data_IF_971651473394
#
_entry.id   IF_971651473394
#
_cell.length_a   1.000
_cell.length_b   1.000
_cell.length_c   1.000
_cell.angle_alpha   90.00
_cell.angle_beta   90.00
_cell.angle_gamma   90.00
#
_symmetry.space_group_name_H-M   'P 1'
#
loop_
_entity.id
_entity.type
_entity.pdbx_description
1 polymer ?
#
# COMPACT_ATOMS: atom_id res chain seq x y z
N UNK A 1 16.30 -7.03 -26.62
CA UNK A 1 17.51 -6.27 -25.37
C UNK A 1 17.13 -5.63 -24.07
N UNK A 2 16.16 -5.10 -23.64
CA UNK A 2 15.42 -4.82 -22.78
C UNK A 2 15.05 -5.71 -21.69
N UNK A 3 14.30 -6.78 -22.12
CA UNK A 3 14.28 -7.83 -21.00
C UNK A 3 15.36 -8.64 -20.63
N UNK A 4 15.93 -8.68 -21.44
CA UNK A 4 17.97 -9.19 -21.08
C UNK A 4 18.64 -8.62 -19.95
N UNK A 5 18.39 -7.23 -20.37
CA UNK A 5 18.90 -6.35 -19.18
C UNK A 5 18.08 -6.30 -17.73
N UNK A 6 16.55 -6.39 -18.00
CA UNK A 6 15.92 -6.52 -16.66
C UNK A 6 15.69 -7.86 -15.44
N UNK A 7 16.29 -9.54 -16.56
CA UNK A 7 16.46 -10.46 -15.66
C UNK A 7 17.45 -10.24 -14.93
N UNK A 8 19.20 -9.77 -16.11
CA UNK A 8 20.14 -10.08 -14.89
C UNK A 8 20.50 -8.96 -13.72
N UNK A 9 19.47 -7.86 -13.70
CA UNK A 9 19.70 -7.24 -12.66
C UNK A 9 18.71 -7.53 -11.59
N UNK A 10 17.91 -8.55 -11.98
CA UNK A 10 17.05 -9.15 -10.79
C UNK A 10 17.52 -10.37 -10.45
N UNK A 11 18.48 -11.24 -10.88
CA UNK A 11 19.47 -12.59 -10.71
C UNK A 11 20.86 -11.63 -9.83
N UNK A 12 21.01 -10.55 -9.68
CA UNK A 12 22.21 -9.44 -9.33
C UNK A 12 21.60 -8.94 -8.09
N UNK A 13 20.06 -8.62 -7.05
CA UNK A 13 19.32 -8.48 -6.40
C UNK A 13 19.29 -9.57 -5.48
N UNK A 14 18.90 -11.11 -6.46
CA UNK A 14 18.76 -12.14 -5.62
C UNK A 14 20.15 -12.58 -5.03
N UNK A 15 21.79 -12.07 -5.47
CA UNK A 15 22.54 -12.53 -5.11
C UNK A 15 22.89 -11.78 -3.90
N UNK A 16 21.96 -10.32 -4.02
CA UNK A 16 22.41 -9.34 -2.58
C UNK A 16 21.68 -10.05 -1.59
N UNK A 17 20.40 -11.16 -1.57
CA UNK A 17 19.81 -11.58 -0.56
C UNK A 17 20.60 -12.89 0.24
N UNK A 18 21.12 -12.02 1.19
CA UNK A 18 21.82 -12.75 1.82
C UNK A 18 22.12 -14.22 2.00
N UNK A 19 23.80 -13.94 1.95
CA UNK A 19 24.54 -15.27 1.49
C UNK A 19 24.33 -16.50 2.12
N UNK A 20 23.86 -16.63 3.33
CA UNK A 20 23.23 -17.39 4.45
C UNK A 20 21.91 -18.47 3.53
N UNK A 21 21.26 -18.04 2.63
CA UNK A 21 20.16 -18.65 1.86
C UNK A 21 20.84 -19.27 0.49
N UNK A 22 21.49 -18.91 -0.10
CA UNK A 22 22.19 -19.41 -1.64
C UNK A 22 23.07 -20.53 -1.39
N UNK A 23 23.17 -21.40 -0.58
CA UNK A 23 23.71 -22.88 -0.68
C UNK A 23 22.84 -24.07 -1.19
N UNK A 24 21.68 -23.47 -0.75
CA UNK A 24 21.09 -24.90 -0.76
C UNK A 24 20.01 -25.63 -1.62
N UNK A 25 20.17 -24.38 -2.63
CA UNK A 25 19.64 -24.72 -4.27
C UNK A 25 20.68 -25.47 -4.97
N UNK A 26 22.39 -25.49 -4.70
CA UNK A 26 23.10 -26.19 -5.06
C UNK A 26 23.67 -27.43 -5.05
N UNK A 27 22.83 -27.96 -3.80
CA UNK A 27 23.10 -29.33 -2.90
C UNK A 27 22.33 -30.48 -3.55
N UNK A 28 21.37 -30.53 -4.63
CA UNK A 28 20.26 -31.23 -5.20
C UNK A 28 20.97 -32.43 -6.12
N UNK A 29 22.17 -32.18 -7.04
CA UNK A 29 22.58 -33.01 -7.83
C UNK A 29 23.86 -33.87 -7.90
N UNK A 30 24.65 -33.90 -6.41
CA UNK A 30 25.65 -34.88 -6.06
C UNK A 30 25.60 -35.51 -4.64
N UNK A 31 25.61 -36.36 -4.10
CA UNK A 31 26.55 -37.53 -4.28
C UNK A 31 25.65 -38.77 -3.94
N UNK A 32 25.25 -40.13 -5.09
CA UNK A 32 24.57 -41.03 -4.57
C UNK A 32 26.16 -41.93 -3.84
N UNK A 33 25.75 -42.32 -2.51
CA UNK A 33 26.56 -43.42 -1.72
C UNK A 33 26.11 -44.35 -1.69
N UNK A 34 26.27 -45.74 -1.43
CA UNK A 34 25.17 -46.87 -1.57
C UNK A 34 25.50 -47.35 -0.27
N UNK A 35 24.86 -47.00 1.38
CA UNK A 35 24.75 -48.56 1.66
C UNK A 35 23.68 -49.07 2.78
N UNK A 36 23.57 -50.38 2.34
CA UNK A 36 22.41 -51.33 1.99
C UNK A 36 22.17 -50.83 3.64
N UNK A 37 21.18 -49.85 4.21
CA UNK A 37 20.38 -50.46 5.23
C UNK A 37 19.24 -50.84 4.88
N UNK A 38 18.65 -52.27 5.56
CA UNK A 38 17.61 -52.81 5.57
C UNK A 38 16.43 -52.35 6.20
N UNK A 39 15.70 -51.02 5.58
CA UNK A 39 15.18 -50.47 6.39
C UNK A 39 13.35 -50.38 5.19
N UNK A 40 12.27 -50.78 6.07
CA UNK A 40 11.10 -50.58 4.97
C UNK A 40 11.31 -49.33 3.85
N UNK A 41 11.59 -49.71 2.46
CA UNK A 41 11.15 -48.55 1.88
C UNK A 41 9.89 -47.51 2.27
N UNK A 42 9.83 -46.81 2.48
CA UNK A 42 9.10 -45.79 3.06
C UNK A 42 8.87 -44.96 1.40
N UNK A 43 8.20 -45.13 0.36
CA UNK A 43 8.19 -44.80 -0.48
C UNK A 43 7.91 -42.49 -0.75
N UNK A 44 8.77 -42.01 -1.26
CA UNK A 44 8.37 -40.79 -0.79
C UNK A 44 7.86 -40.25 -1.89
N UNK A 45 6.76 -39.21 -1.79
CA UNK A 45 5.62 -38.84 -2.25
C UNK A 45 5.93 -37.30 -2.38
N UNK A 46 5.20 -36.87 -3.65
CA UNK A 46 5.33 -35.45 -3.21
C UNK A 46 4.50 -34.76 -2.07
N UNK A 47 4.62 -33.58 -1.50
CA UNK A 47 3.72 -32.85 -0.83
C UNK A 47 2.54 -33.21 -1.42
N UNK A 48 1.56 -32.76 -0.32
CA UNK A 48 0.34 -32.05 -0.47
C UNK A 48 -0.11 -30.76 0.06
N UNK A 49 -0.50 -29.78 -0.29
CA UNK A 49 -0.91 -28.61 -0.29
C UNK A 49 -1.97 -28.03 -1.03
N UNK A 50 -2.92 -26.97 -0.37
CA UNK A 50 -3.79 -26.44 -0.71
C UNK A 50 -3.38 -24.93 -0.81
N UNK A 51 -3.98 -24.02 -1.58
CA UNK A 51 -3.64 -22.49 -1.98
C UNK A 51 -4.94 -22.00 -1.30
N UNK A 52 -5.10 -21.24 -0.26
CA UNK A 52 -5.82 -20.71 0.33
C UNK A 52 -6.87 -19.41 -0.48
N UNK A 53 -6.95 -18.44 0.55
CA UNK A 53 -7.56 -17.34 -0.05
C UNK A 53 -6.57 -16.28 -0.18
N UNK A 54 -6.93 -15.30 -1.48
CA UNK A 54 -6.43 -13.92 -0.94
C UNK A 54 -6.70 -12.72 -0.82
N UNK A 55 -5.88 -12.36 0.36
CA UNK A 55 -6.91 -11.20 1.12
C UNK A 55 -5.68 -9.65 0.69
N UNK A 56 -6.17 -8.82 1.86
CA UNK A 56 -4.91 -7.48 1.60
C UNK A 56 -4.31 -6.91 0.49
N UNK A 57 -5.49 -7.19 -0.93
CA UNK A 57 -4.94 -6.82 -1.98
C UNK A 57 -4.58 -5.02 -2.27
N UNK A 58 -3.38 -5.10 -2.48
CA UNK A 58 -2.78 -3.16 -2.77
C UNK A 58 -2.70 -3.57 -4.17
N UNK A 59 -2.31 -2.31 -4.62
CA UNK A 59 -1.45 -2.08 -5.80
C UNK A 59 -0.18 -2.45 -6.19
N UNK A 60 0.78 -2.84 -5.12
CA UNK A 60 2.24 -3.56 -4.83
C UNK A 60 2.11 -4.51 -3.95
N UNK A 61 0.96 -5.02 -3.19
CA UNK A 61 1.00 -6.15 -2.23
C UNK A 61 -0.40 -7.10 -2.51
N UNK A 62 -0.15 -8.41 -2.00
CA UNK A 62 -1.25 -9.44 -1.41
C UNK A 62 -0.59 -10.48 -0.52
N UNK A 63 -1.48 -10.51 0.13
CA UNK A 63 -1.56 -11.53 1.26
C UNK A 63 -2.38 -13.23 0.74
N UNK A 64 -1.21 -14.26 0.34
CA UNK A 64 -2.44 -14.94 -0.08
C UNK A 64 -2.00 -16.07 1.49
N UNK A 65 -3.44 -17.09 1.75
CA UNK A 65 -2.90 -18.33 2.42
C UNK A 65 -2.14 -19.74 2.12
N UNK A 66 -2.14 -20.40 2.64
CA UNK A 66 -1.45 -21.76 1.94
C UNK A 66 -1.52 -22.54 3.36
N UNK A 67 -2.01 -24.06 2.98
CA UNK A 67 -1.75 -25.16 3.75
C UNK A 67 -1.04 -26.14 3.69
N UNK A 68 -0.05 -26.85 3.79
CA UNK A 68 0.41 -28.31 3.65
C UNK A 68 -0.47 -29.05 4.25
N UNK A 69 -0.98 -30.19 3.73
CA UNK A 69 -1.60 -31.36 4.72
C UNK A 69 -0.70 -32.57 4.49
N UNK A 70 0.03 -33.06 3.78
CA UNK A 70 1.18 -34.08 4.07
C UNK A 70 2.50 -33.44 3.67
N UNK A 71 3.60 -34.11 3.87
CA UNK A 71 4.83 -34.02 3.25
C UNK A 71 5.36 -34.99 2.50
N UNK A 72 4.64 -36.25 2.72
CA UNK A 72 4.66 -36.96 1.59
C UNK A 72 5.80 -38.08 1.87
N UNK A 73 5.93 -38.05 3.10
CA UNK A 73 7.15 -38.72 3.93
C UNK A 73 8.54 -38.60 3.86
N UNK A 74 8.77 -37.10 3.41
CA UNK A 74 10.18 -36.80 3.95
C UNK A 74 9.84 -35.13 4.28
N UNK A 75 11.33 -34.69 4.94
CA UNK A 75 11.39 -33.69 5.11
C UNK A 75 10.54 -32.47 4.18
N UNK A 76 10.03 -31.46 4.92
CA UNK A 76 9.54 -30.00 3.75
C UNK A 76 11.13 -29.36 3.75
N UNK A 77 11.63 -28.90 2.45
CA UNK A 77 12.72 -28.59 2.21
C UNK A 77 12.22 -26.89 1.84
N UNK A 78 10.86 -26.49 1.43
CA UNK A 78 10.63 -25.26 1.09
C UNK A 78 8.71 -25.11 0.91
N UNK A 79 7.88 -24.20 1.17
CA UNK A 79 6.87 -24.10 1.30
C UNK A 79 6.86 -22.16 0.72
N UNK A 80 5.77 -21.90 0.27
CA UNK A 80 4.98 -21.08 0.29
C UNK A 80 4.11 -20.58 -1.05
N UNK A 81 4.07 -19.31 -1.32
CA UNK A 81 3.13 -18.88 -2.88
C UNK A 81 4.05 -18.34 -4.08
N UNK A 82 3.75 -19.45 -5.27
CA UNK A 82 4.09 -18.70 -6.33
C UNK A 82 3.79 -18.09 -7.38
N UNK A 83 3.82 -17.34 -8.07
CA UNK A 83 2.71 -16.54 -8.71
C UNK A 83 2.87 -15.95 -9.95
N UNK A 84 2.57 -15.59 -11.21
CA UNK A 84 2.51 -14.94 -12.28
C UNK A 84 1.52 -13.87 -12.89
N UNK A 85 1.89 -13.46 -13.85
CA UNK A 85 1.27 -12.44 -14.94
C UNK A 85 0.85 -12.84 -16.09
N UNK A 86 1.26 -14.28 -16.38
CA UNK A 86 1.28 -14.89 -17.33
C UNK A 86 -0.26 -15.99 -17.96
N UNK A 87 -0.08 -16.68 -18.82
CA UNK A 87 -1.30 -17.59 -18.76
C UNK A 87 -1.24 -18.76 -18.26
N UNK A 88 0.00 -19.07 -18.16
CA UNK A 88 0.23 -20.22 -17.64
C UNK A 88 -0.01 -20.41 -16.30
N UNK A 89 0.11 -21.82 -15.27
CA UNK A 89 -0.15 -21.56 -13.84
C UNK A 89 1.82 -21.72 -13.14
N UNK A 90 1.60 -20.83 -12.88
CA UNK A 90 2.74 -20.25 -11.77
C UNK A 90 3.37 -21.85 -11.48
N UNK A 91 4.26 -21.73 -11.68
CA UNK A 91 5.44 -22.09 -10.58
C UNK A 91 6.62 -21.93 -9.72
N UNK A 92 7.57 -22.47 -9.09
CA UNK A 92 8.66 -21.95 -8.61
C UNK A 92 9.83 -20.98 -9.21
N UNK A 93 9.59 -21.38 -11.06
CA UNK A 93 10.64 -20.81 -11.61
C UNK A 93 9.96 -19.19 -11.86
N UNK A 94 8.95 -18.79 -11.65
CA UNK A 94 8.44 -17.30 -11.74
C UNK A 94 8.62 -16.44 -10.34
N UNK A 95 7.63 -15.63 -9.73
CA UNK A 95 8.03 -15.12 -8.60
C UNK A 95 7.12 -15.72 -7.43
N UNK A 96 8.06 -15.94 -6.81
CA UNK A 96 7.42 -16.86 -5.63
C UNK A 96 7.90 -16.13 -4.19
N UNK A 97 7.13 -15.98 -3.22
CA UNK A 97 7.06 -15.87 -1.79
C UNK A 97 7.23 -17.36 -0.41
N UNK A 98 8.52 -17.37 -0.74
CA UNK A 98 8.52 -18.13 0.68
C UNK A 98 8.51 -18.07 2.09
N UNK A 99 7.49 -19.19 3.09
CA UNK A 99 7.52 -18.62 4.07
C UNK A 99 8.06 -19.94 4.60
N UNK A 100 7.77 -19.94 6.37
CA UNK A 100 8.48 -20.93 7.66
C UNK A 100 10.01 -20.78 7.29
N UNK A 101 10.38 -21.30 8.40
CA UNK A 101 11.74 -21.73 8.61
C UNK A 101 12.60 -22.60 8.54
N UNK A 102 13.38 -22.84 8.09
CA UNK A 102 14.23 -24.42 7.33
C UNK A 102 15.32 -24.46 8.91
N UNK A 103 14.63 -25.74 9.36
CA UNK A 103 15.67 -26.30 10.64
C UNK A 103 16.22 -27.88 9.71
N UNK A 104 17.23 -28.41 10.49
CA UNK A 104 17.86 -29.71 9.96
C UNK A 104 16.76 -30.28 10.13
N UNK A 105 15.47 -30.45 10.48
CA UNK A 105 14.26 -31.57 10.03
C UNK A 105 13.91 -30.58 9.73
N UNK A 106 13.56 -29.98 8.72
CA UNK A 106 13.27 -29.57 7.65
C UNK A 106 12.23 -28.10 8.18
N UNK A 107 11.07 -27.73 7.39
CA UNK A 107 9.97 -26.72 7.96
C UNK A 107 9.09 -27.41 9.01
N UNK A 108 8.68 -27.00 10.24
CA UNK A 108 8.23 -28.05 11.12
C UNK A 108 6.46 -28.16 10.95
N UNK A 109 5.43 -28.59 11.72
CA UNK A 109 4.41 -29.00 11.04
C UNK A 109 3.54 -28.24 11.42
N UNK A 110 3.84 -27.44 12.97
CA UNK A 110 3.28 -26.23 13.53
C UNK A 110 3.45 -25.02 12.09
N UNK A 111 3.89 -25.18 11.22
CA UNK A 111 4.33 -23.68 9.77
C UNK A 111 2.96 -24.23 9.35
N UNK A 112 2.81 -25.23 9.17
CA UNK A 112 2.20 -25.53 7.60
C UNK A 112 1.14 -25.26 7.22
N UNK A 113 0.21 -24.32 8.16
CA UNK A 113 -0.79 -23.29 7.84
C UNK A 113 -0.14 -21.78 7.85
N UNK A 114 0.11 -21.06 6.55
CA UNK A 114 0.98 -19.91 6.61
C UNK A 114 0.31 -18.52 5.80
N UNK A 115 0.62 -17.92 5.71
CA UNK A 115 0.38 -16.38 4.78
C UNK A 115 1.14 -16.13 4.43
N UNK A 116 1.72 -16.04 3.15
CA UNK A 116 2.70 -15.24 2.01
C UNK A 116 1.86 -14.04 1.72
N UNK A 117 3.22 -12.87 2.07
CA UNK A 117 2.77 -11.81 1.56
C UNK A 117 3.81 -11.48 0.04
N UNK A 118 2.68 -11.51 -0.92
CA UNK A 118 3.19 -11.59 -2.32
C UNK A 118 3.36 -9.76 -2.65
N UNK A 119 4.63 -9.38 -2.90
CA UNK A 119 5.45 -8.30 -3.20
C UNK A 119 5.76 -7.99 -4.31
N UNK A 120 5.75 -6.11 -4.71
CA UNK A 120 6.56 -5.62 -6.08
C UNK A 120 5.19 -6.34 -6.85
N UNK A 121 3.89 -6.48 -6.71
CA UNK A 121 2.99 -6.24 -7.95
C UNK A 121 2.98 -5.15 -8.57
N UNK A 122 2.79 -5.22 -9.70
CA UNK A 122 2.44 -4.04 -10.52
C UNK A 122 0.99 -3.67 -10.26
N UNK A 123 0.20 -2.23 -10.33
CA UNK A 123 -1.37 -1.65 -10.17
C UNK A 123 -1.93 -2.27 -10.88
N UNK A 124 -3.22 -2.36 -10.92
CA UNK A 124 -4.54 -2.68 -11.82
C UNK A 124 -3.58 -4.24 -13.03
N UNK A 125 -3.75 -4.78 -12.53
CA UNK A 125 -2.93 -5.98 -12.90
C UNK A 125 -3.58 -7.60 -12.70
N UNK A 126 -3.63 -8.54 -13.59
CA UNK A 126 -3.96 -9.79 -13.11
C UNK A 126 -3.11 -10.57 -12.73
N UNK A 127 -2.68 -11.39 -12.09
CA UNK A 127 -2.38 -12.31 -11.98
C UNK A 127 -3.01 -13.35 -11.29
N UNK A 128 -2.09 -14.67 -11.47
CA UNK A 128 -2.06 -16.31 -11.08
C UNK A 128 -1.56 -16.45 -9.52
N UNK A 129 -2.03 -16.73 -9.26
CA UNK A 129 -1.12 -17.82 -7.33
C UNK A 129 -1.23 -19.08 -7.51
N UNK A 130 -0.39 -19.88 -6.51
CA UNK A 130 -0.33 -21.18 -6.20
C UNK A 130 0.23 -21.43 -5.05
N UNK A 131 -0.28 -22.07 -3.87
CA UNK A 131 0.68 -22.28 -2.91
C UNK A 131 1.74 -23.59 -3.75
N UNK A 132 2.50 -23.73 -2.91
CA UNK A 132 3.98 -24.87 -3.26
C UNK A 132 4.35 -25.32 -2.37
N UNK A 133 4.66 -26.80 -2.09
CA UNK A 133 5.91 -27.31 -0.95
C UNK A 133 6.65 -28.49 -1.43
N UNK A 134 7.88 -28.43 -1.15
CA UNK A 134 8.54 -28.32 -1.84
C UNK A 134 9.58 -30.15 -0.90
N UNK A 135 9.70 -31.43 -1.03
CA UNK A 135 10.63 -32.85 -0.33
C UNK A 135 11.62 -32.85 -1.25
N UNK A 136 11.93 -33.94 -0.86
CA UNK A 136 13.21 -34.88 -1.89
C UNK A 136 12.38 -35.64 -2.91
N UNK A 137 11.36 -35.32 -3.30
CA UNK A 137 11.00 -36.18 -4.33
C UNK A 137 9.97 -35.38 -5.58
N UNK A 138 9.87 -33.57 -4.81
CA UNK A 138 9.98 -32.47 -5.88
C UNK A 138 8.87 -31.62 -5.16
N UNK A 139 8.20 -30.84 -6.07
CA UNK A 139 7.65 -29.62 -5.52
C UNK A 139 6.22 -29.97 -5.94
N UNK A 140 5.57 -30.01 -4.86
CA UNK A 140 4.10 -30.02 -5.07
C UNK A 140 3.16 -28.41 -5.60
N UNK A 141 1.83 -28.56 -6.05
CA UNK A 141 1.43 -27.39 -6.11
C UNK A 141 -0.30 -27.23 -5.72
N UNK A 142 -0.76 -26.76 -5.11
CA UNK A 142 -2.08 -26.14 -4.66
C UNK A 142 -2.61 -25.99 -5.92
N UNK A 143 -4.20 -25.60 -5.88
CA UNK A 143 -4.80 -24.96 -6.91
C UNK A 143 -4.62 -23.53 -7.26
N UNK A 144 -4.57 -23.06 -8.79
CA UNK A 144 -4.52 -22.19 -8.92
C UNK A 144 -5.69 -21.18 -8.96
N UNK A 145 -5.22 -20.31 -8.10
CA UNK A 145 -6.30 -18.86 -7.67
C UNK A 145 -5.92 -17.81 -8.82
N UNK A 146 -6.95 -16.74 -9.38
CA UNK A 146 -6.53 -15.33 -9.68
C UNK A 146 -7.03 -14.17 -8.99
N UNK A 147 -6.63 -13.03 -8.56
CA UNK A 147 -6.28 -12.07 -8.47
C UNK A 147 -6.29 -10.91 -9.18
N UNK A 148 -6.31 -9.76 -9.04
CA UNK A 148 -6.22 -8.47 -9.81
C UNK A 148 -5.77 -7.51 -8.78
N UNK A 149 -4.26 -7.06 -8.39
CA UNK A 149 -4.11 -5.72 -7.88
C UNK A 149 -4.88 -4.83 -7.84
N UNK A 150 -4.99 -3.52 -7.03
CA UNK A 150 -5.89 -2.97 -7.22
C UNK A 150 -5.31 -1.70 -7.16
N UNK A 151 -5.70 -0.09 -7.95
CA UNK A 151 -5.56 0.63 -8.22
C UNK A 151 -4.42 1.51 -7.06
N UNK A 152 -3.10 2.37 -7.23
CA UNK A 152 -3.16 3.18 -5.98
C UNK A 152 -3.56 4.19 -5.72
N UNK A 153 -3.28 5.17 -5.59
CA UNK A 153 -3.57 6.71 -5.44
C UNK A 153 -2.91 7.28 -6.71
N UNK A 154 -4.08 8.07 -7.20
CA UNK A 154 -3.98 9.12 -8.77
C UNK A 154 -4.23 10.30 -8.13
N UNK A 155 -3.02 11.37 -8.09
CA UNK A 155 -3.19 12.71 -7.74
C UNK A 155 -3.93 13.24 -8.35
N UNK A 156 -4.69 14.28 -8.55
CA UNK A 156 -5.26 15.56 -8.98
C UNK A 156 -3.90 16.70 -9.02
N UNK A 157 -3.30 17.10 -9.89
CA UNK A 157 -3.13 18.44 -10.08
C UNK A 157 -4.08 19.60 -9.91
N UNK A 158 -3.60 20.19 -8.98
CA UNK A 158 -4.02 21.27 -8.27
C UNK A 158 -3.09 22.76 -9.00
N UNK A 159 -4.01 23.48 -9.18
CA UNK A 159 -3.32 24.99 -9.54
C UNK A 159 -3.97 26.04 -8.53
N UNK A 160 -3.65 27.55 -8.81
CA UNK A 160 -4.02 28.43 -8.10
C UNK A 160 -5.44 28.58 -8.15
N UNK A 161 -5.37 28.53 -9.77
CA UNK A 161 -6.84 28.77 -10.32
C UNK A 161 -8.00 28.02 -9.90
N UNK A 162 -7.78 26.89 -9.76
CA UNK A 162 -8.46 25.75 -9.06
C UNK A 162 -8.81 25.48 -7.70
N UNK A 163 -8.45 26.80 -7.24
CA UNK A 163 -8.67 26.69 -5.36
C UNK A 163 -9.25 28.33 -4.94
N UNK A 164 -9.91 28.12 -4.03
CA UNK A 164 -9.88 29.35 -2.92
C UNK A 164 -10.38 28.93 -1.55
N UNK A 165 -10.41 30.07 -1.22
CA UNK A 165 -10.31 30.04 0.62
C UNK A 165 -11.34 31.04 0.89
N UNK A 166 -11.81 30.58 2.42
CA UNK A 166 -12.94 31.39 2.94
C UNK A 166 -12.45 32.53 3.21
N UNK A 167 -11.55 32.55 3.84
CA UNK A 167 -10.37 33.37 4.22
C UNK A 167 -9.62 33.33 4.38
N UNK A 168 -8.81 34.51 4.10
CA UNK A 168 -7.11 34.93 3.55
C UNK A 168 -5.95 36.15 4.40
N UNK A 169 -5.55 35.63 4.66
CA UNK A 169 -4.73 37.32 5.53
C UNK A 169 -3.63 37.98 4.66
N UNK A 170 -4.61 39.20 4.40
CA UNK A 170 -3.66 40.04 3.79
C UNK A 170 -2.22 40.76 3.67
N UNK A 171 -1.52 40.09 4.53
CA UNK A 171 -0.09 40.65 4.98
C UNK A 171 0.97 40.03 4.77
N UNK A 172 0.43 38.27 4.82
CA UNK A 172 1.33 36.99 4.71
C UNK A 172 0.56 35.83 4.15
N UNK A 173 0.89 35.01 3.81
CA UNK A 173 0.63 33.41 3.63
C UNK A 173 -0.83 33.19 2.80
N UNK A 174 -0.89 33.88 1.00
CA UNK A 174 -1.42 33.71 0.20
C UNK A 174 -1.51 32.50 -0.38
N UNK A 175 -2.94 32.01 -0.62
CA UNK A 175 -3.09 30.94 -1.14
C UNK A 175 -2.88 29.89 -1.99
N UNK A 176 -1.54 30.40 -2.68
CA UNK A 176 -0.73 29.93 -4.00
C UNK A 176 0.58 29.09 -3.45
N UNK A 177 0.31 29.00 -2.07
CA UNK A 177 0.98 28.43 -1.37
C UNK A 177 0.46 26.89 -1.14
N UNK A 178 -0.39 26.70 -1.41
CA UNK A 178 -0.89 25.67 -0.58
C UNK A 178 -0.82 24.54 -1.60
N UNK A 179 0.00 25.11 -3.06
CA UNK A 179 0.13 24.06 -4.56
C UNK A 179 1.14 24.68 -5.00
N UNK A 180 2.69 25.25 -4.26
CA UNK A 180 3.86 25.68 -5.16
C UNK A 180 4.54 24.90 -5.02
N UNK A 181 4.44 23.62 -4.10
CA UNK A 181 5.03 22.74 -3.63
C UNK A 181 6.06 22.69 -2.45
N UNK A 182 6.48 23.69 -2.24
CA UNK A 182 7.38 24.51 -1.22
C UNK A 182 6.98 24.06 0.20
N UNK A 183 7.70 23.36 1.10
CA UNK A 183 7.07 23.60 2.73
C UNK A 183 7.39 24.15 3.17
N UNK A 184 8.37 25.10 2.83
CA UNK A 184 8.88 26.09 3.72
C UNK A 184 7.59 27.38 3.54
N UNK A 185 6.78 27.51 2.78
CA UNK A 185 5.42 28.36 2.56
C UNK A 185 4.33 27.98 3.03
N UNK A 186 3.56 28.86 2.96
CA UNK A 186 2.27 28.86 3.85
C UNK A 186 0.99 29.12 3.26
N UNK A 187 -0.48 28.83 3.26
CA UNK A 187 -1.13 29.76 3.47
C UNK A 187 -1.84 29.74 4.79
N UNK A 188 -2.20 30.93 4.85
CA UNK A 188 -2.97 31.77 6.40
C UNK A 188 -4.28 32.17 6.33
N UNK A 189 -5.32 31.59 6.67
CA UNK A 189 -6.53 31.89 7.06
C UNK A 189 -6.01 33.42 7.86
N UNK A 190 -7.32 34.40 7.64
CA UNK A 190 -7.19 35.76 7.90
C UNK A 190 -7.09 35.48 9.76
N UNK A 191 -5.96 36.58 10.51
CA UNK A 191 -5.76 36.39 11.70
C UNK A 191 -5.72 37.96 12.34
N UNK A 192 -5.20 38.88 11.24
CA UNK A 192 -4.92 40.02 11.89
C UNK A 192 -6.21 41.06 11.43
N UNK A 193 -6.89 41.01 10.03
CA UNK A 193 -7.99 41.71 10.08
C UNK A 193 -9.18 40.74 9.41
N UNK A 194 -10.64 41.06 9.48
CA UNK A 194 -11.07 39.93 8.40
C UNK A 194 -11.60 38.31 9.75
N UNK A 195 -11.05 38.26 10.89
CA UNK A 195 -11.24 36.83 11.34
C UNK A 195 -12.39 36.71 11.84
N UNK A 196 -12.31 35.72 10.74
CA UNK A 196 -13.64 34.46 11.09
C UNK A 196 -13.65 33.46 12.07
N UNK A 197 -14.55 32.59 12.56
CA UNK A 197 -14.23 31.52 13.31
C UNK A 197 -14.46 30.73 12.24
N UNK A 198 -13.61 28.91 13.19
CA UNK A 198 -13.95 28.12 12.26
C UNK A 198 -15.47 27.36 12.05
N UNK A 199 -15.89 26.58 11.20
CA UNK A 199 -15.11 25.83 9.76
C UNK A 199 -14.05 26.82 8.86
N UNK A 200 -13.19 26.77 8.28
CA UNK A 200 -12.75 27.39 7.35
C UNK A 200 -12.00 26.26 6.43
N UNK A 201 -12.17 26.28 5.14
CA UNK A 201 -12.16 25.71 3.89
C UNK A 201 -11.30 26.28 3.03
N UNK A 202 -10.99 25.14 2.24
CA UNK A 202 -10.19 25.30 1.03
C UNK A 202 -10.97 24.85 -0.12
N UNK A 203 -11.64 25.53 -1.41
CA UNK A 203 -12.63 25.17 -2.08
C UNK A 203 -11.38 24.36 -3.21
N UNK A 204 -12.10 23.52 -3.88
CA UNK A 204 -11.78 23.19 -5.00
C UNK A 204 -12.59 22.97 -6.23
N UNK A 205 -12.32 23.31 -7.41
CA UNK A 205 -12.81 23.48 -8.65
C UNK A 205 -12.13 22.90 -9.47
N UNK A 206 -12.48 21.64 -9.99
CA UNK A 206 -12.29 21.11 -11.24
C UNK A 206 -13.03 21.42 -13.11
N UNK A 207 -12.28 21.08 -13.76
CA UNK A 207 -12.88 22.19 -15.05
C UNK A 207 -13.97 20.89 -15.55
N UNK A 208 -13.94 18.97 -15.17
CA UNK A 208 -14.70 18.04 -15.26
C UNK A 208 -14.72 17.41 -13.84
N UNK A 209 -15.80 16.45 -14.05
CA UNK A 209 -16.14 15.99 -12.74
C UNK A 209 -15.34 14.87 -12.49
N UNK A 210 -14.45 14.99 -11.47
CA UNK A 210 -13.15 13.79 -10.78
C UNK A 210 -13.58 13.26 -9.42
N UNK A 211 -13.18 12.03 -9.14
CA UNK A 211 -13.21 11.46 -7.76
C UNK A 211 -11.94 11.76 -6.91
N UNK A 212 -12.76 12.08 -5.77
CA UNK A 212 -11.71 12.66 -4.56
C UNK A 212 -11.68 11.18 -3.46
N UNK A 213 -10.74 10.65 -3.28
CA UNK A 213 -10.85 9.28 -1.71
C UNK A 213 -9.83 9.83 -1.18
N UNK A 214 -9.51 10.90 -1.06
CA UNK A 214 -8.91 11.34 0.15
C UNK A 214 -7.38 12.62 -0.55
N UNK A 215 -7.07 13.03 0.53
CA UNK A 215 -5.78 14.13 0.36
C UNK A 215 -4.85 13.89 1.33
N UNK A 216 -4.05 14.88 0.96
CA UNK A 216 -2.80 14.91 1.76
C UNK A 216 -2.32 16.65 2.34
N UNK A 217 -1.67 16.73 3.05
CA UNK A 217 -1.53 18.33 3.32
C UNK A 217 -0.19 18.32 4.31
N UNK A 218 0.36 19.53 4.37
CA UNK A 218 1.31 19.78 5.07
C UNK A 218 1.34 20.72 5.90
N UNK A 219 1.65 20.78 7.42
CA UNK A 219 1.62 21.61 8.03
C UNK A 219 2.74 22.75 7.86
N UNK A 220 2.40 23.97 8.41
CA UNK A 220 3.21 24.89 8.56
C UNK A 220 4.57 24.78 8.90
N UNK A 221 5.00 24.90 9.97
CA UNK A 221 5.90 24.54 10.76
C UNK A 221 5.79 23.78 12.35
N UNK A 222 6.94 23.29 12.65
CA UNK A 222 6.79 22.69 14.18
C UNK A 222 6.43 23.69 15.24
N UNK A 223 6.55 25.24 15.21
CA UNK A 223 6.33 26.58 15.92
C UNK A 223 5.03 26.86 15.78
N UNK A 224 3.98 26.67 14.70
CA UNK A 224 2.81 27.17 14.83
C UNK A 224 1.99 27.01 16.03
N UNK A 225 1.63 28.24 15.77
CA UNK A 225 0.78 28.61 17.20
C UNK A 225 0.27 28.38 17.74
N UNK A 226 -0.41 26.70 17.25
CA UNK A 226 -1.39 26.16 17.65
C UNK A 226 -2.61 26.01 16.97
N UNK A 227 -1.78 26.61 15.90
CA UNK A 227 -3.03 26.75 14.30
C UNK A 227 -3.39 25.98 13.56
N UNK A 228 -2.23 25.15 13.34
CA UNK A 228 -2.20 23.66 12.36
C UNK A 228 -3.73 23.19 12.34
N UNK A 229 -4.00 22.81 11.12
CA UNK A 229 -5.36 21.72 10.97
C UNK A 229 -5.33 20.54 11.97
N UNK A 230 -6.46 20.22 12.62
CA UNK A 230 -6.63 19.42 13.94
C UNK A 230 -7.94 18.38 13.52
N UNK A 231 -8.58 18.65 12.68
CA UNK A 231 -10.21 17.81 12.62
C UNK A 231 -10.62 18.86 10.84
N UNK A 232 -11.12 17.85 9.95
CA UNK A 232 -11.51 17.91 9.03
C UNK A 232 -13.01 17.35 8.65
N UNK A 233 -13.71 18.11 7.65
CA UNK A 233 -14.75 17.69 6.82
C UNK A 233 -14.15 17.42 5.59
N UNK A 234 -14.88 17.13 4.66
CA UNK A 234 -14.64 17.19 3.03
C UNK A 234 -16.44 17.47 2.64
N UNK A 235 -17.01 18.44 1.79
CA UNK A 235 -17.77 18.68 1.27
C UNK A 235 -17.82 18.71 -0.28
N UNK A 236 -18.79 18.19 -0.60
CA UNK A 236 -19.20 18.61 -2.58
C UNK A 236 -20.47 19.30 -2.72
N UNK A 237 -20.28 19.90 -4.09
CA UNK A 237 -21.62 20.27 -4.97
C UNK A 237 -21.72 20.02 -5.95
N UNK A 238 -22.72 20.51 -6.31
CA UNK A 238 -23.84 20.46 -7.77
C UNK A 238 -23.25 21.65 -8.27
N UNK A 239 -23.59 22.66 -8.08
CA UNK A 239 -23.79 24.09 -8.37
C UNK A 239 -22.55 24.62 -7.97
N UNK A 240 -21.48 24.71 -7.03
CA UNK A 240 -20.35 25.06 -6.95
C UNK A 240 -20.59 26.43 -5.40
N UNK A 241 -22.21 26.37 -5.26
CA UNK A 241 -22.51 27.54 -4.76
C UNK A 241 -23.34 26.84 -2.83
N UNK A 242 -23.90 25.47 -3.51
CA UNK A 242 -24.19 24.85 -1.90
C UNK A 242 -23.69 23.27 -1.55
N UNK A 243 -23.13 23.11 -0.45
CA UNK A 243 -22.25 21.95 -0.60
C UNK A 243 -22.82 21.45 0.64
N UNK A 244 -22.54 20.03 0.46
CA UNK A 244 -23.28 18.90 1.58
C UNK A 244 -22.01 18.60 1.98
N UNK A 245 -21.48 18.21 3.49
CA UNK A 245 -20.72 17.32 4.23
C UNK A 245 -20.83 16.07 3.70
N UNK A 246 -19.89 15.32 3.18
CA UNK A 246 -19.73 13.90 2.67
C UNK A 246 -18.77 12.89 3.50
N UNK A 247 -17.43 13.38 4.70
CA UNK A 247 -17.30 12.82 4.74
C UNK A 247 -16.49 13.66 6.50
N UNK A 248 -16.36 13.51 7.55
CA UNK A 248 -15.67 14.28 8.66
C UNK A 248 -14.80 13.11 9.11
N UNK A 249 -13.49 13.72 9.06
CA UNK A 249 -12.11 13.41 10.06
C UNK A 249 -12.42 13.35 11.92
N UNK A 250 -11.64 12.11 12.32
CA UNK A 250 -11.87 11.91 14.01
C UNK A 250 -10.98 13.18 14.11
N UNK A 251 -10.53 13.90 15.15
CA UNK A 251 -9.65 14.60 15.38
C UNK A 251 -8.09 14.33 15.70
N UNK A 252 -7.13 14.99 14.71
CA UNK A 252 -5.52 14.31 15.01
C UNK A 252 -5.08 14.96 15.60
N UNK A 253 -5.19 14.63 17.56
CA UNK A 253 -4.61 14.58 17.85
C UNK A 253 -2.81 13.98 18.48
N UNK A 254 -1.84 14.70 18.33
CA UNK A 254 -0.34 13.92 18.75
C UNK A 254 0.21 13.27 17.27
N UNK A 255 -0.89 13.08 16.39
CA UNK A 255 -0.54 11.87 15.21
C UNK A 255 0.07 13.19 13.78
N UNK A 256 0.06 14.12 14.22
CA UNK A 256 0.64 15.03 13.04
C UNK A 256 2.10 14.98 12.65
N UNK A 257 2.88 14.46 11.82
CA UNK A 257 3.69 14.91 11.21
C UNK A 257 4.27 16.48 10.78
N UNK A 258 5.53 16.88 11.32
CA UNK A 258 5.53 18.83 11.17
C UNK A 258 7.32 18.98 11.01
N UNK A 259 7.58 19.55 10.11
CA UNK A 259 6.58 19.81 8.81
C UNK A 259 6.99 18.79 8.01
N UNK A 260 5.94 18.25 7.54
CA UNK A 260 5.79 16.46 6.68
C UNK A 260 4.61 16.68 6.26
N UNK A 261 4.53 15.66 5.61
CA UNK A 261 2.86 14.85 4.85
C UNK A 261 2.66 14.43 5.58
N UNK A 262 1.28 14.80 5.74
CA UNK A 262 -0.34 14.49 6.47
C UNK A 262 -0.95 13.78 5.72
N UNK A 263 -1.73 12.31 5.21
CA UNK A 263 -2.27 11.75 4.49
C UNK A 263 -3.70 11.25 5.33
N UNK A 264 -4.93 11.79 4.77
CA UNK A 264 -6.29 11.55 4.78
C UNK A 264 -7.10 10.50 4.12
N UNK A 265 -6.93 9.13 4.02
CA UNK A 265 -8.06 8.67 3.67
C UNK A 265 -9.61 8.72 3.34
N UNK A 266 -10.72 9.08 3.23
CA UNK A 266 -12.00 9.17 3.00
C UNK A 266 -12.12 7.65 3.15
N UNK A 267 -13.73 7.63 3.18
CA UNK A 267 -14.20 6.26 3.55
C UNK A 267 -14.77 5.57 2.02
N UNK A 268 -14.77 6.48 1.40
CA UNK A 268 -15.15 5.89 -0.14
C UNK A 268 -14.50 6.99 -0.92
N UNK A 269 -14.60 6.78 -2.70
CA UNK A 269 -14.21 8.09 -3.76
C UNK A 269 -15.41 8.60 -3.95
N UNK A 270 -15.55 10.21 -3.49
CA UNK A 270 -17.02 10.95 -3.69
C UNK A 270 -16.60 11.74 -5.20
N UNK A 271 -17.54 11.83 -5.79
CA UNK A 271 -17.53 12.28 -7.24
C UNK A 271 -17.97 13.60 -7.29
N UNK A 272 -17.37 14.62 -7.62
CA UNK A 272 -17.82 16.04 -8.15
C UNK A 272 -16.82 16.54 -9.17
N UNK A 273 -17.32 18.09 -9.28
CA UNK A 273 -16.67 19.34 -9.73
C UNK A 273 -16.31 20.16 -8.63
N UNK A 274 -16.89 20.33 -7.86
CA UNK A 274 -16.66 21.13 -6.66
C UNK A 274 -16.14 20.43 -5.60
N UNK A 275 -15.31 20.58 -4.61
CA UNK A 275 -14.97 20.24 -3.37
C UNK A 275 -14.71 21.22 -2.43
N UNK A 276 -15.06 20.88 -1.10
CA UNK A 276 -14.14 21.92 -0.01
C UNK A 276 -13.51 20.79 0.68
N UNK A 277 -12.76 21.38 1.25
CA UNK A 277 -11.87 20.48 2.76
C UNK A 277 -12.13 21.59 3.69
N UNK A 278 -12.56 21.02 4.26
CA UNK A 278 -12.86 22.16 5.68
C UNK A 278 -12.20 21.66 6.96
N UNK A 279 -11.56 22.39 7.42
CA UNK A 279 -10.57 22.65 8.68
C UNK A 279 -11.83 22.91 10.34
N UNK A 280 -12.33 22.27 10.43
CA UNK A 280 -12.96 22.19 11.49
C UNK A 280 -12.56 22.44 12.72
N UNK A 281 -11.22 22.35 13.36
CA UNK A 281 -10.09 23.02 14.79
C UNK A 281 -9.41 22.42 14.08
N UNK A 282 -8.19 23.25 15.07
CA UNK A 282 -6.83 23.43 15.65
C UNK A 282 -6.03 22.10 16.43
N UNK A 283 -4.91 22.29 16.24
CA UNK A 283 -3.93 21.50 17.22
C UNK A 283 -4.65 22.40 18.58
N UNK A 284 -4.57 23.70 19.03
CA UNK A 284 -4.53 24.13 19.86
C UNK A 284 -6.33 24.46 19.61
N UNK A 285 -7.05 23.46 20.79
CA UNK A 285 -8.94 23.73 20.68
C UNK A 285 -9.25 25.38 20.89
N UNK A 286 -10.39 25.76 19.92
CA UNK A 286 -10.84 27.49 19.91
C UNK A 286 -9.81 28.32 19.32
N UNK A 287 -9.09 28.15 18.64
CA UNK A 287 -8.40 29.12 17.44
C UNK A 287 -9.56 28.96 16.60
N UNK A 288 -9.23 30.58 16.17
CA UNK A 288 -10.42 31.10 15.02
C UNK A 288 -9.66 30.88 13.60
N UNK A 289 -8.05 31.27 13.84
CA UNK A 289 -7.52 30.86 12.72
C UNK A 289 -6.21 29.97 12.55
N UNK A 290 -6.02 29.47 11.30
CA UNK A 290 -5.21 28.29 10.66
C UNK A 290 -4.72 28.33 9.36
N UNK A 291 -3.52 27.33 9.01
CA UNK A 291 -2.45 27.50 8.47
C UNK A 291 -2.15 26.03 7.88
N UNK A 292 -1.91 26.12 7.06
CA UNK A 292 -1.12 25.24 5.62
C UNK A 292 -0.37 24.97 4.71
N UNK A 293 0.67 24.15 5.06
CA UNK A 293 2.05 24.88 3.50
C UNK A 293 1.32 24.00 2.30
N UNK A 294 1.17 23.14 2.13
CA UNK A 294 0.51 22.77 0.79
C UNK A 294 -0.72 21.64 1.00
N UNK A 295 -1.24 21.50 -0.13
CA UNK A 295 -2.67 20.56 -0.20
C UNK A 295 -2.58 19.50 -1.23
N UNK A 296 -3.05 18.37 -1.40
CA UNK A 296 -2.20 17.38 -2.78
C UNK A 296 -4.25 16.87 -2.30
N UNK A 297 -5.02 16.55 -3.42
CA UNK A 297 -5.84 15.28 -3.54
C UNK A 297 -5.53 14.57 -4.50
N UNK A 298 -6.37 12.98 -4.33
CA UNK A 298 -5.93 11.42 -5.06
C UNK A 298 -7.58 10.92 -4.93
N UNK A 299 -7.20 10.40 -6.16
CA UNK A 299 -8.55 8.94 -6.10
C UNK A 299 -7.45 7.80 -5.75
N UNK A 300 -8.52 7.61 -4.80
CA UNK A 300 -7.96 5.44 -4.07
C UNK A 300 -8.53 5.10 -4.55
N UNK A 301 -7.80 4.15 -5.44
CA UNK A 301 -8.20 2.95 -5.94
C UNK A 301 -8.01 1.59 -5.35
N UNK A 302 -7.39 2.13 -3.90
CA UNK A 302 -7.12 0.35 -2.79
C UNK A 302 -9.05 0.89 -2.45
N UNK A 303 -9.86 1.99 -2.09
CA UNK A 303 -11.04 1.94 -1.51
C UNK A 303 -11.85 1.66 -2.55
N UNK A 304 -13.14 0.75 -1.97
CA UNK A 304 -14.64 0.26 -2.36
C UNK A 304 -15.28 1.52 -3.44
N UNK A 305 -15.79 0.93 -4.73
CA UNK A 305 -16.74 1.84 -5.53
C UNK A 305 -18.07 2.00 -4.66
#
# INVERSE_FOLDING_TARGET
MKNQKIKKRNYQKFLKMDLSRMAFLLFAMVVISFTTSCDKDESVNLPVTTTGEVTDITGQDAVVSGIVTSNGGSKLLAMGVCFTTGDADPTVEDYFAAVGEFTPDGILQEDWSYSATLKGLTIKTAYKARAYASNEAGTAYGETISFTSKAGKTYHTLTNEMIDTYTQEGSEGPKPNLVDGDLNTYWHSAWSGGVEPLPHHIQITFAEVKNIGGFEFATRDKYARGNNPAQFDVQTSTDGTTYTTVWTSDRLDNVLLNPEWNALSLDKNYSSKYFRVRILDTKTPGQNSTCMAELKVFEDGMLPY
#
